data_IF_378810291361
#
_entry.id   IF_378810291361
#
_cell.length_a   1.000
_cell.length_b   1.000
_cell.length_c   1.000
_cell.angle_alpha   90.00
_cell.angle_beta   90.00
_cell.angle_gamma   90.00
#
_symmetry.space_group_name_H-M   'P 1'
#
loop_
_entity.id
_entity.type
_entity.pdbx_description
1 polymer ?
#
# COMPACT_ATOMS: atom_id res chain seq x y z
N UNK A 1 1.49 16.53 -3.54
CA UNK A 1 0.38 15.02 -2.92
C UNK A 1 -0.42 15.56 -1.90
N UNK A 2 -2.02 14.45 -2.09
CA UNK A 2 -2.94 14.83 -1.06
C UNK A 2 -2.40 14.35 0.28
N UNK A 3 -2.84 15.65 1.21
CA UNK A 3 -2.50 15.28 2.22
C UNK A 3 -3.79 14.99 3.24
N UNK A 4 -5.06 15.19 3.05
CA UNK A 4 -6.14 14.88 3.81
C UNK A 4 -6.95 14.35 2.73
N UNK A 5 -7.98 13.51 3.23
CA UNK A 5 -9.19 12.62 2.77
C UNK A 5 -10.56 13.46 3.41
N UNK A 6 -11.31 14.04 2.86
CA UNK A 6 -12.16 15.30 3.34
C UNK A 6 -13.23 14.60 3.82
N UNK A 7 -14.21 15.36 4.31
CA UNK A 7 -14.91 14.91 5.26
C UNK A 7 -16.38 14.43 3.86
N UNK A 8 -16.45 12.79 3.93
CA UNK A 8 -17.56 12.28 3.07
C UNK A 8 -16.39 11.83 1.35
N UNK A 9 -15.45 11.91 1.35
CA UNK A 9 -14.82 11.81 0.29
C UNK A 9 -15.28 10.67 -0.71
N UNK A 10 -15.37 10.08 -0.12
CA UNK A 10 -15.53 8.21 -0.77
C UNK A 10 -17.01 7.76 0.13
N UNK A 11 -17.74 8.35 0.02
CA UNK A 11 -18.81 8.10 1.03
C UNK A 11 -19.63 7.37 0.12
N UNK A 12 -19.91 6.16 0.33
CA UNK A 12 -21.03 5.37 -0.35
C UNK A 12 -20.68 5.07 -2.02
N UNK A 13 -19.27 4.50 -1.63
CA UNK A 13 -18.70 4.48 -3.24
C UNK A 13 -18.68 2.86 -3.67
N UNK A 14 -19.29 2.41 -4.67
CA UNK A 14 -19.50 0.82 -4.62
C UNK A 14 -18.09 0.68 -5.50
N UNK A 15 -17.27 1.09 -5.71
CA UNK A 15 -15.97 0.79 -6.25
C UNK A 15 -14.73 0.63 -5.84
N UNK A 16 -15.05 1.10 -4.33
CA UNK A 16 -13.64 0.68 -3.71
C UNK A 16 -13.79 -1.10 -2.99
N UNK A 17 -12.95 -1.30 -3.29
CA UNK A 17 -12.86 -2.76 -2.49
C UNK A 17 -11.71 -3.23 -2.10
N UNK A 18 -10.23 -2.54 -2.80
CA UNK A 18 -9.21 -2.48 -1.48
C UNK A 18 -8.37 -0.89 -1.96
N UNK A 19 -8.26 -0.21 -1.13
CA UNK A 19 -7.86 1.04 -0.85
C UNK A 19 -6.44 1.33 0.03
N UNK A 20 -5.53 1.74 -0.38
CA UNK A 20 -4.52 2.21 -0.19
C UNK A 20 -4.45 3.58 0.15
N UNK A 21 -4.54 3.85 1.60
CA UNK A 21 -4.15 5.65 2.07
C UNK A 21 -2.94 5.78 2.23
N UNK A 22 -2.47 6.60 1.21
CA UNK A 22 -0.87 6.69 1.27
C UNK A 22 -0.19 7.21 2.43
N UNK A 23 1.06 7.54 2.17
CA UNK A 23 1.50 7.59 4.09
C UNK A 23 1.76 9.50 3.56
N UNK A 24 1.74 10.30 2.15
CA UNK A 24 1.28 11.57 2.24
C UNK A 24 0.49 12.13 3.56
N UNK A 25 -0.82 10.85 3.44
CA UNK A 25 -2.08 11.53 4.11
C UNK A 25 -2.23 11.54 5.40
N UNK A 26 -2.36 12.58 6.20
CA UNK A 26 -2.22 13.32 7.51
C UNK A 26 -3.95 12.81 8.08
N UNK A 27 -4.59 12.97 7.35
CA UNK A 27 -5.62 12.67 7.75
C UNK A 27 -7.06 12.31 6.92
N UNK A 28 -7.88 11.70 7.95
CA UNK A 28 -9.09 10.81 7.19
C UNK A 28 -10.14 11.87 8.47
N UNK A 29 -11.07 12.71 7.45
CA UNK A 29 -11.99 13.48 8.31
C UNK A 29 -13.65 12.86 8.36
N UNK A 30 -14.66 12.80 8.59
CA UNK A 30 -15.49 12.39 9.54
C UNK A 30 -16.53 12.03 7.93
N UNK A 31 -17.00 10.53 8.02
CA UNK A 31 -17.49 9.48 7.12
C UNK A 31 -16.46 9.79 5.85
N UNK A 32 -14.76 10.40 5.67
CA UNK A 32 -14.36 9.59 4.63
C UNK A 32 -14.46 7.99 3.49
N UNK A 33 -14.57 7.18 4.61
CA UNK A 33 -14.92 5.82 3.96
C UNK A 33 -16.40 5.04 4.37
N UNK A 34 -17.32 6.22 4.50
CA UNK A 34 -18.63 5.81 5.09
C UNK A 34 -19.59 4.61 4.36
N UNK A 35 -20.07 3.69 4.11
CA UNK A 35 -20.60 3.02 3.99
C UNK A 35 -20.23 2.48 2.09
N UNK A 36 -18.66 2.36 2.16
CA UNK A 36 -18.17 1.54 1.17
C UNK A 36 -18.52 0.10 1.18
N UNK A 37 -19.75 -0.27 0.73
CA UNK A 37 -20.25 -1.40 0.50
C UNK A 37 -19.61 -2.71 -0.38
N UNK A 38 -18.87 -2.64 -0.28
CA UNK A 38 -18.28 -3.86 -1.57
C UNK A 38 -15.86 -3.54 -1.03
N UNK A 39 -15.98 -2.39 0.22
CA UNK A 39 -14.62 -2.58 0.76
C UNK A 39 -14.32 -3.55 1.75
N UNK A 40 -13.45 -4.24 1.22
CA UNK A 40 -12.93 -5.69 1.70
C UNK A 40 -11.37 -5.10 2.58
N UNK A 41 -10.69 -4.07 1.96
CA UNK A 41 -9.46 -3.88 2.41
C UNK A 41 -9.36 -2.46 2.78
N UNK A 42 -8.37 -1.63 3.69
CA UNK A 42 -8.15 -0.52 3.46
C UNK A 42 -6.96 -0.21 4.60
N UNK A 43 -5.58 0.22 3.56
CA UNK A 43 -4.44 -0.14 3.89
C UNK A 43 -4.11 1.20 4.23
N UNK A 44 -3.73 1.46 5.66
CA UNK A 44 -3.37 3.23 6.45
C UNK A 44 -1.78 3.02 6.49
N UNK A 45 -0.85 3.86 5.28
CA UNK A 45 0.59 3.64 4.92
C UNK A 45 1.15 4.79 6.17
N UNK A 46 0.46 5.37 6.47
CA UNK A 46 0.90 6.72 7.25
C UNK A 46 0.29 6.27 8.88
N UNK A 47 1.47 5.83 9.89
CA UNK A 47 1.47 5.14 11.09
C UNK A 47 0.62 6.34 12.49
N UNK A 48 0.67 7.81 12.06
CA UNK A 48 0.02 8.72 12.33
C UNK A 48 -0.73 9.28 11.88
N UNK A 49 -1.51 8.92 11.10
CA UNK A 49 -2.70 9.76 10.26
C UNK A 49 -3.85 9.86 11.38
N UNK A 50 -4.34 11.44 11.03
CA UNK A 50 -6.01 11.24 12.19
C UNK A 50 -6.91 10.75 11.46
N UNK A 51 -7.32 9.66 12.22
CA UNK A 51 -8.89 8.94 11.77
C UNK A 51 -9.68 9.91 12.36
N UNK A 52 -10.27 10.31 12.03
CA UNK A 52 -11.60 11.08 12.91
C UNK A 52 -12.59 9.99 13.41
N UNK A 53 -12.61 10.48 14.70
CA UNK A 53 -13.09 9.38 16.03
C UNK A 53 -14.36 9.11 15.46
N UNK A 54 -14.72 8.66 14.81
CA UNK A 54 -16.51 8.01 14.85
C UNK A 54 -16.24 6.50 14.18
N UNK A 55 -17.26 5.51 14.59
CA UNK A 55 -16.96 4.65 13.79
C UNK A 55 -17.34 4.25 12.51
N UNK A 56 -18.50 5.30 12.39
CA UNK A 56 -18.93 5.71 10.47
C UNK A 56 -17.61 6.06 9.50
N UNK A 57 -16.32 6.59 10.29
CA UNK A 57 -15.99 7.50 9.43
C UNK A 57 -15.10 5.88 8.08
N UNK A 58 -15.02 4.95 9.26
CA UNK A 58 -14.24 3.63 7.67
C UNK A 58 -15.48 2.84 8.43
N UNK A 59 -16.41 2.57 7.43
CA UNK A 59 -17.33 1.52 7.34
C UNK A 59 -18.11 1.08 6.17
N UNK A 60 -18.48 -0.53 5.79
CA UNK A 60 -19.13 -1.03 4.82
C UNK A 60 -20.66 -1.36 5.11
N UNK A 61 -20.62 -0.81 6.28
CA UNK A 61 -22.46 -1.24 7.02
C UNK A 61 -22.74 -0.82 8.00
N UNK A 62 -24.05 -0.04 8.13
CA UNK A 62 -24.07 -0.04 9.47
C UNK A 62 -25.58 -0.47 10.22
N UNK A 63 -25.63 -0.63 11.24
CA UNK A 63 -26.28 -1.31 12.39
C UNK A 63 -27.57 -0.17 12.15
N UNK A 64 -29.08 -0.77 12.63
CA UNK A 64 -29.76 -0.26 12.93
C UNK A 64 -30.15 0.99 13.82
N UNK A 65 -28.78 1.07 14.48
CA UNK A 65 -28.73 2.65 14.91
C UNK A 65 -27.55 3.17 14.75
N UNK A 66 -27.08 3.47 13.20
CA UNK A 66 -26.48 4.36 12.45
C UNK A 66 -24.71 3.67 13.12
N UNK A 67 -24.67 2.83 14.36
CA UNK A 67 -23.28 2.38 14.09
C UNK A 67 -22.68 2.08 13.39
N UNK A 68 -21.42 2.48 12.63
CA UNK A 68 -20.48 1.92 11.77
C UNK A 68 -20.38 0.31 11.66
N UNK A 69 -20.20 -0.28 10.85
CA UNK A 69 -19.61 -1.40 10.68
C UNK A 69 -19.09 -2.18 9.72
N UNK A 70 -17.64 -2.71 9.79
CA UNK A 70 -17.07 -3.33 8.97
C UNK A 70 -16.74 -4.78 9.32
N UNK A 71 -16.66 -5.57 8.20
CA UNK A 71 -16.09 -7.02 8.26
C UNK A 71 -14.76 -7.07 7.17
N UNK A 72 -14.50 -5.52 6.70
CA UNK A 72 -13.04 -5.69 6.26
C UNK A 72 -11.96 -5.06 6.68
N UNK A 73 -10.75 -5.61 6.34
CA UNK A 73 -9.60 -5.52 7.32
C UNK A 73 -9.05 -4.08 6.99
N UNK A 74 -9.24 -3.55 8.28
CA UNK A 74 -8.54 -2.05 8.28
C UNK A 74 -6.64 -2.63 8.63
N UNK A 75 -6.33 -1.91 7.84
CA UNK A 75 -4.72 -2.76 7.35
C UNK A 75 -3.63 -1.28 8.05
N UNK A 76 -2.65 -1.58 8.83
CA UNK A 76 -1.73 -0.87 9.49
C UNK A 76 -0.34 -1.02 10.36
N UNK A 77 0.33 0.01 9.99
CA UNK A 77 1.24 -0.67 11.19
C UNK A 77 1.32 -0.90 12.77
N UNK A 78 2.11 -1.73 13.29
CA UNK A 78 1.99 -1.95 15.23
C UNK A 78 1.95 -0.59 15.64
N UNK A 79 1.25 -0.30 17.00
CA UNK A 79 1.19 0.53 17.25
C UNK A 79 0.81 2.00 16.69
N UNK A 80 0.09 2.14 15.31
CA UNK A 80 -0.55 2.60 14.57
C UNK A 80 -1.61 3.55 15.30
N UNK A 81 -2.53 5.00 14.19
CA UNK A 81 -3.72 5.30 14.90
C UNK A 81 -4.17 4.27 13.75
N UNK A 82 -4.25 3.90 12.38
CA UNK A 82 -5.13 2.89 11.98
C UNK A 82 -5.52 1.60 13.06
N UNK A 83 -4.84 0.73 14.01
CA UNK A 83 -4.42 0.14 15.07
C UNK A 83 -6.05 0.24 16.17
N UNK A 84 -4.98 1.64 16.69
CA UNK A 84 -5.84 2.08 17.85
C UNK A 84 -7.40 2.11 17.01
N UNK A 85 -7.30 2.96 16.25
CA UNK A 85 -9.06 3.01 15.70
C UNK A 85 -9.57 1.82 15.33
N UNK A 86 -9.22 1.34 15.14
CA UNK A 86 -9.82 -0.36 14.35
C UNK A 86 -10.09 -0.75 16.03
N UNK A 87 -9.60 -1.18 16.75
CA UNK A 87 -9.39 -1.96 17.71
C UNK A 87 -10.50 -0.95 18.64
N UNK A 88 -10.46 0.17 18.65
CA UNK A 88 -11.76 0.84 19.84
C UNK A 88 -13.24 0.86 19.12
N UNK A 89 -13.05 0.29 17.85
CA UNK A 89 -14.28 -0.10 17.31
C UNK A 89 -15.05 -1.60 16.96
N UNK A 90 -13.78 -2.28 17.86
CA UNK A 90 -13.98 -3.69 17.41
C UNK A 90 -14.08 -4.12 16.26
N UNK A 91 -12.74 -3.35 15.30
CA UNK A 91 -13.18 -3.67 13.34
C UNK A 91 -11.90 -4.75 13.11
N UNK A 92 -11.59 -5.70 12.25
CA UNK A 92 -11.07 -6.52 12.35
C UNK A 92 -9.24 -5.46 11.76
N UNK A 93 -8.40 -5.93 12.13
CA UNK A 93 -7.01 -5.05 11.99
C UNK A 93 -6.43 -6.28 11.74
N UNK A 94 -5.73 -6.20 10.23
CA UNK A 94 -4.35 -6.97 10.08
C UNK A 94 -2.92 -5.63 10.12
N UNK A 95 -2.19 -6.32 10.79
CA UNK A 95 -0.58 -5.50 10.96
C UNK A 95 0.14 -5.74 9.67
N UNK A 96 0.18 -4.77 9.35
CA UNK A 96 1.15 -4.50 8.10
C UNK A 96 2.85 -4.97 8.86
N UNK A 97 3.10 -6.18 8.16
CA UNK A 97 4.54 -6.81 8.81
C UNK A 97 5.42 -6.08 8.18
N UNK A 98 5.94 -5.03 8.98
CA UNK A 98 6.97 -4.09 8.07
C UNK A 98 8.18 -4.63 7.90
N UNK A 99 8.21 -5.83 7.52
CA UNK A 99 8.89 -7.30 6.76
C UNK A 99 8.52 -7.75 5.26
N UNK A 100 7.18 -7.41 5.12
CA UNK A 100 6.50 -7.54 3.91
C UNK A 100 5.61 -6.62 2.79
N UNK A 101 6.46 -5.92 2.46
CA UNK A 101 6.31 -4.85 1.03
C UNK A 101 6.09 -5.79 -0.14
N UNK A 102 5.00 -5.23 -0.77
CA UNK A 102 4.95 -5.75 -1.80
C UNK A 102 5.88 -5.61 -2.83
N UNK A 103 6.12 -6.76 -4.06
CA UNK A 103 7.32 -7.30 -4.32
C UNK A 103 7.32 -6.47 -5.40
N UNK A 104 8.61 -5.52 -5.80
CA UNK A 104 8.72 -4.51 -6.91
C UNK A 104 8.25 -3.23 -5.86
N UNK A 105 8.01 -3.07 -5.18
CA UNK A 105 7.68 -1.81 -4.46
C UNK A 105 8.64 -1.06 -3.75
N UNK A 106 10.15 -0.58 -4.49
CA UNK A 106 11.53 -0.54 -3.95
C UNK A 106 11.45 1.10 -2.84
N UNK A 107 10.77 1.42 -2.99
CA UNK A 107 10.76 3.17 -2.13
C UNK A 107 9.37 3.22 -0.98
N UNK A 108 8.95 1.67 -1.12
CA UNK A 108 7.89 1.52 0.17
C UNK A 108 6.79 2.51 0.45
N UNK A 109 6.31 2.88 -0.87
CA UNK A 109 5.36 3.75 -0.83
C UNK A 109 3.98 2.81 -1.46
N UNK A 110 3.96 1.23 -1.20
CA UNK A 110 2.81 0.45 -1.68
C UNK A 110 1.82 0.27 -2.83
N UNK A 111 3.37 0.86 -3.66
CA UNK A 111 2.82 0.54 -5.40
C UNK A 111 4.11 0.14 -6.11
N UNK A 112 3.91 -0.50 -7.22
CA UNK A 112 4.87 -0.77 -8.26
C UNK A 112 4.60 0.09 -9.09
N UNK A 113 5.68 1.09 -9.43
CA UNK A 113 5.24 1.97 -10.50
C UNK A 113 6.77 2.41 -11.00
N UNK A 114 7.32 3.14 -12.17
CA UNK A 114 8.39 3.42 -12.28
C UNK A 114 9.32 3.88 -11.69
N UNK A 115 9.13 4.67 -10.83
CA UNK A 115 9.70 4.94 -9.64
C UNK A 115 10.49 4.08 -8.65
N UNK A 116 10.08 2.96 -8.75
CA UNK A 116 10.68 1.69 -7.83
C UNK A 116 11.42 1.03 -8.72
N UNK A 117 11.38 1.21 -10.24
CA UNK A 117 12.82 0.89 -11.24
C UNK A 117 13.88 1.90 -11.02
N UNK A 118 13.41 3.39 -10.73
CA UNK A 118 14.13 4.74 -10.52
C UNK A 118 15.22 4.09 -9.18
N UNK A 119 14.22 3.59 -8.17
CA UNK A 119 15.02 3.29 -6.53
C UNK A 119 16.24 2.05 -6.75
N UNK A 120 15.93 1.28 -7.58
CA UNK A 120 16.71 0.26 -8.25
C UNK A 120 18.11 0.45 -8.41
N UNK A 121 17.82 1.29 -9.27
CA UNK A 121 19.22 2.09 -10.43
C UNK A 121 19.58 3.04 -8.97
N UNK A 122 19.03 3.51 -8.26
CA UNK A 122 20.27 4.78 -7.59
C UNK A 122 20.61 3.39 -6.45
N UNK A 123 20.15 2.49 -5.75
CA UNK A 123 20.74 1.66 -5.08
C UNK A 123 21.99 0.49 -5.44
N UNK A 124 21.72 0.85 -7.24
CA UNK A 124 22.57 -0.57 -7.34
C UNK A 124 23.93 0.41 -7.91
N UNK A 125 23.76 2.46 -7.96
CA UNK A 125 24.84 2.88 -8.48
C UNK A 125 25.49 3.17 -7.56
N UNK A 126 25.09 3.41 -6.01
CA UNK A 126 25.86 3.47 -4.50
C UNK A 126 26.32 2.49 -4.42
N UNK A 127 26.01 1.18 -4.81
CA UNK A 127 26.76 -0.53 -4.23
C UNK A 127 28.00 -0.55 -5.37
N UNK A 128 27.77 0.25 -6.45
CA UNK A 128 29.08 0.53 -7.02
C UNK A 128 29.95 1.10 -6.81
N UNK A 129 29.54 2.16 -6.38
CA UNK A 129 30.41 3.52 -5.52
C UNK A 129 31.21 2.75 -4.21
N UNK A 130 30.82 1.70 -3.58
CA UNK A 130 31.09 1.61 -1.94
C UNK A 130 30.26 2.79 -1.24
N UNK A 131 29.03 3.39 -1.64
CA UNK A 131 28.13 4.31 -0.81
C UNK A 131 27.41 3.42 -0.24
N UNK A 132 26.73 3.50 1.38
CA UNK A 132 25.53 3.35 1.19
C UNK A 132 24.33 3.09 0.58
N UNK A 133 23.68 2.03 0.97
CA UNK A 133 22.39 1.36 0.28
C UNK A 133 21.00 2.05 0.92
N UNK A 134 20.28 2.78 0.09
CA UNK A 134 19.46 3.34 1.24
C UNK A 134 17.65 2.68 0.79
N UNK A 135 18.05 1.25 1.12
CA UNK A 135 17.06 0.50 0.84
C UNK A 135 17.01 -0.77 2.21
N UNK A 136 16.19 -0.55 3.50
CA UNK A 136 15.70 -1.10 4.27
C UNK A 136 15.95 -3.10 3.73
N UNK A 137 15.94 -3.35 4.51
CA UNK A 137 15.53 -5.49 4.11
C UNK A 137 15.08 -5.66 3.77
N UNK A 138 13.80 -4.87 4.52
CA UNK A 138 12.21 -5.19 3.89
C UNK A 138 12.22 -4.97 2.30
N UNK A 139 12.90 -3.66 2.12
CA UNK A 139 12.90 -3.39 0.34
C UNK A 139 13.98 -3.97 -0.12
N UNK A 140 14.89 -4.32 0.09
CA UNK A 140 15.56 -5.06 -0.40
C UNK A 140 14.85 -6.50 -1.29
N UNK A 141 14.44 -7.33 -0.72
CA UNK A 141 13.37 -8.53 -0.49
C UNK A 141 13.03 -8.20 -1.37
N UNK A 142 11.88 -6.89 -1.01
CA UNK A 142 10.71 -6.63 -2.19
C UNK A 142 11.57 -6.20 -3.45
N UNK A 143 12.53 -5.76 -3.81
CA UNK A 143 13.48 -5.54 -4.98
C UNK A 143 14.07 -6.54 -5.50
N UNK A 144 14.64 -7.46 -5.35
CA UNK A 144 15.21 -8.67 -5.66
C UNK A 144 13.98 -9.43 -6.56
N UNK A 145 14.03 -8.92 -7.77
CA UNK A 145 12.53 -9.54 -8.28
C UNK A 145 12.86 -10.78 -9.49
N UNK A 146 14.29 -10.98 -9.33
CA UNK A 146 14.56 -12.56 -10.06
C UNK A 146 15.05 -13.52 -8.95
N UNK A 147 15.38 -13.05 -7.50
CA UNK A 147 15.60 -13.78 -6.93
C UNK A 147 16.96 -14.47 -6.43
N UNK A 148 18.29 -13.40 -7.42
CA UNK A 148 19.22 -14.39 -7.49
C UNK A 148 20.06 -13.57 -6.48
N UNK A 149 19.45 -12.52 -4.83
CA UNK A 149 20.14 -12.20 -3.94
C UNK A 149 20.68 -11.07 -4.22
N UNK A 150 20.67 -10.01 -5.14
CA UNK A 150 21.03 -9.11 -5.64
C UNK A 150 20.11 -7.91 -6.11
N UNK A 151 19.63 -7.00 -5.54
CA UNK A 151 19.09 -5.95 -6.36
C UNK A 151 19.72 -4.96 -7.31
N UNK A 152 19.87 -5.18 -8.35
CA UNK A 152 20.48 -4.99 -10.04
C UNK A 152 19.64 -3.94 -11.12
N UNK A 153 20.15 -4.07 -12.27
CA UNK A 153 19.68 -3.68 -13.48
C UNK A 153 18.34 -4.03 -13.73
N UNK A 154 18.65 -5.69 -13.70
CA UNK A 154 17.68 -6.94 -14.24
C UNK A 154 16.74 -6.38 -13.32
N UNK A 155 16.49 -5.88 -11.96
CA UNK A 155 15.15 -6.07 -10.96
C UNK A 155 14.68 -4.56 -11.43
N UNK A 156 15.28 -3.47 -11.85
CA UNK A 156 15.05 -2.66 -12.21
C UNK A 156 13.94 -2.72 -13.73
N UNK A 157 14.65 -3.57 -14.23
CA UNK A 157 13.75 -3.58 -15.99
C UNK A 157 12.52 -4.92 -15.49
N UNK A 158 12.57 -5.92 -14.42
CA UNK A 158 11.21 -6.68 -14.54
C UNK A 158 10.11 -5.70 -13.74
N UNK A 159 10.69 -4.68 -13.01
CA UNK A 159 9.79 -3.79 -12.30
C UNK A 159 9.06 -3.16 -13.20
N UNK A 160 9.40 -2.09 -14.58
CA UNK A 160 9.47 -1.89 -15.47
C UNK A 160 8.25 -2.37 -16.53
N UNK A 161 8.83 -3.52 -16.70
CA UNK A 161 7.71 -4.33 -17.71
C UNK A 161 6.66 -4.54 -16.90
N UNK A 162 6.37 -5.46 -15.31
CA UNK A 162 5.35 -5.62 -14.68
C UNK A 162 4.86 -4.10 -14.89
N UNK A 163 5.07 -2.88 -14.06
CA UNK A 163 4.49 -1.45 -14.59
C UNK A 163 3.95 -1.62 -15.62
N UNK A 164 4.88 -1.48 -16.61
CA UNK A 164 4.14 -1.04 -17.98
C UNK A 164 3.10 -2.03 -18.22
N UNK A 165 2.96 -3.16 -18.25
CA UNK A 165 2.03 -4.13 -18.63
C UNK A 165 0.28 -4.47 -18.02
N UNK A 166 0.60 -3.88 -16.52
CA UNK A 166 -0.36 -3.84 -15.55
C UNK A 166 -0.94 -2.86 -15.86
N UNK A 167 0.04 -1.72 -15.72
CA UNK A 167 -0.85 -0.56 -15.39
C UNK A 167 -0.81 0.46 -16.30
N UNK A 168 0.08 0.28 -17.56
CA UNK A 168 -0.21 1.33 -18.74
C UNK A 168 -1.28 0.70 -19.77
N UNK A 169 -0.35 -0.21 -19.91
CA UNK A 169 -1.23 -1.19 -21.29
C UNK A 169 -2.75 -2.44 -20.80
N UNK A 170 -2.92 -2.46 -19.45
CA UNK A 170 -3.87 -3.30 -19.16
C UNK A 170 -3.62 -4.90 -20.02
N UNK A 171 -2.64 -5.35 -19.45
CA UNK A 171 -2.20 -6.92 -19.94
C UNK A 171 -1.93 -7.17 -18.50
N UNK A 172 -2.68 -7.61 -17.36
CA UNK A 172 -2.71 -8.84 -16.91
C UNK A 172 -1.18 -9.73 -16.65
N UNK A 173 -0.39 -9.17 -15.97
CA UNK A 173 0.69 -9.98 -16.04
C UNK A 173 1.42 -10.72 -14.63
N UNK A 174 1.93 -11.48 -14.64
CA UNK A 174 2.51 -11.91 -13.38
C UNK A 174 3.94 -11.99 -13.04
N UNK A 175 4.72 -11.53 -12.20
CA UNK A 175 5.82 -11.41 -11.69
C UNK A 175 6.70 -12.68 -12.71
N UNK A 176 6.10 -14.22 -12.21
CA UNK A 176 6.76 -15.29 -12.81
C UNK A 176 6.86 -15.31 -14.51
N UNK A 177 5.54 -14.95 -15.12
CA UNK A 177 5.85 -14.46 -16.85
C UNK A 177 6.69 -13.67 -17.14
N UNK A 178 6.88 -12.34 -16.27
CA UNK A 178 7.55 -11.51 -16.59
C UNK A 178 9.43 -11.77 -16.69
N UNK A 179 9.77 -12.60 -15.60
CA UNK A 179 11.49 -13.48 -15.30
C UNK A 179 11.12 -14.69 -15.86
N UNK A 180 10.51 -15.06 -16.16
CA UNK A 180 10.55 -16.10 -17.79
C UNK A 180 10.50 -15.59 -18.79
N UNK A 181 10.67 -14.19 -19.34
CA UNK A 181 10.53 -13.91 -20.33
C UNK A 181 11.94 -13.22 -20.96
N UNK A 182 13.24 -13.58 -20.31
CA UNK A 182 14.60 -13.06 -19.86
C UNK A 182 15.83 -13.96 -20.24
N UNK A 183 15.15 -15.49 -20.50
CA UNK A 183 16.20 -16.83 -20.34
C UNK A 183 16.79 -16.83 -21.37
#
# INVERSE_FOLDING_TARGET
DVEIIGRGAFSYDPKLINVIVPASVKKIERFGFYLCEHLKSITILNPDCEIYDLDATICNTVARHKAGITDGAIRGYENSTAQQYAEKNTYPFEVMAADELLRGDCNGNWKVENTDAQAVLVAYTAALSGDSIDLTDPQKKACDINGDGKVDVADAQFILLYYVNNTISGVSTSWEKITETTV
#
